data_IF_844105713303
#
_entry.id   IF_844105713303
#
_cell.length_a   1.000
_cell.length_b   1.000
_cell.length_c   1.000
_cell.angle_alpha   90.00
_cell.angle_beta   90.00
_cell.angle_gamma   90.00
#
_symmetry.space_group_name_H-M   'P 1'
#
loop_
_entity.id
_entity.type
_entity.pdbx_description
1 polymer ?
#
# COMPACT_ATOMS: atom_id res chain seq x y z
N UNK A 1 17.89 -7.51 -2.99
CA UNK A 1 17.07 -9.07 -3.45
C UNK A 1 17.42 -10.11 -1.56
N UNK A 2 16.81 -9.66 -0.76
CA UNK A 2 16.87 -10.47 0.75
C UNK A 2 16.42 -11.36 0.28
N UNK A 3 16.77 -12.77 0.32
CA UNK A 3 16.11 -14.82 0.50
C UNK A 3 15.28 -14.18 1.36
N UNK A 4 14.97 -13.33 2.59
CA UNK A 4 14.37 -13.45 3.87
C UNK A 4 13.01 -12.92 3.27
N UNK A 5 12.71 -11.89 2.23
CA UNK A 5 11.53 -11.32 1.61
C UNK A 5 10.43 -12.22 0.87
N UNK A 6 11.31 -13.49 0.50
CA UNK A 6 10.49 -14.65 -0.44
C UNK A 6 10.13 -15.37 0.70
N UNK A 7 10.64 -15.58 2.04
CA UNK A 7 10.16 -16.57 3.18
C UNK A 7 8.66 -16.35 4.04
N UNK A 8 7.78 -15.23 3.49
CA UNK A 8 6.79 -14.56 4.37
C UNK A 8 5.81 -14.57 3.41
N UNK A 9 4.53 -14.78 4.15
CA UNK A 9 3.26 -14.59 3.97
C UNK A 9 2.68 -13.16 4.16
N UNK A 10 3.70 -12.12 4.17
CA UNK A 10 3.00 -10.95 4.47
C UNK A 10 4.10 -9.89 3.76
N UNK A 11 3.89 -8.81 3.15
CA UNK A 11 4.81 -7.38 3.49
C UNK A 11 4.18 -6.45 3.45
N UNK A 12 4.78 -5.27 4.14
CA UNK A 12 4.41 -4.12 4.64
C UNK A 12 5.66 -2.99 4.03
N UNK A 13 5.27 -1.85 4.15
CA UNK A 13 5.94 -0.51 3.65
C UNK A 13 6.70 0.21 4.83
N UNK A 14 7.57 0.92 4.59
CA UNK A 14 7.87 1.51 6.30
C UNK A 14 8.88 2.70 5.82
N UNK A 15 9.07 4.05 5.95
CA UNK A 15 9.94 4.92 5.83
C UNK A 15 11.38 4.25 5.91
N UNK A 16 11.39 3.48 6.49
CA UNK A 16 13.41 2.99 6.35
C UNK A 16 13.85 1.39 6.02
N UNK A 17 12.82 0.89 5.09
CA UNK A 17 12.42 -0.32 4.78
C UNK A 17 13.45 -0.41 3.72
N UNK A 18 15.17 -1.35 3.88
CA UNK A 18 15.62 -2.18 3.48
C UNK A 18 15.69 -2.03 1.20
N UNK A 19 14.28 -2.48 1.29
CA UNK A 19 14.13 -2.60 -0.37
C UNK A 19 13.40 -1.08 -0.80
N UNK A 20 13.85 -0.74 -1.28
CA UNK A 20 13.28 0.46 -2.06
C UNK A 20 11.76 1.01 -3.14
N UNK A 21 11.57 -0.02 -3.34
CA UNK A 21 10.22 -0.50 -3.27
C UNK A 21 8.97 -1.15 -2.63
N UNK A 22 9.46 -0.71 -1.72
CA UNK A 22 8.59 -1.20 -0.08
C UNK A 22 8.64 0.07 1.24
N UNK A 23 9.29 1.15 0.44
CA UNK A 23 9.41 2.24 0.95
C UNK A 23 8.43 3.18 1.16
N UNK A 24 8.02 3.80 2.55
CA UNK A 24 7.06 4.48 2.23
C UNK A 24 7.03 5.34 0.95
N UNK A 25 5.36 5.82 0.37
CA UNK A 25 5.53 6.47 -1.20
C UNK A 25 4.93 7.84 -0.43
N UNK A 26 5.23 8.83 -1.07
CA UNK A 26 4.98 10.25 -0.97
C UNK A 26 3.99 10.84 -2.31
N UNK A 27 2.84 11.64 -2.64
CA UNK A 27 2.25 11.92 -3.02
C UNK A 27 1.52 13.63 -2.95
N UNK A 28 1.83 14.70 -3.72
CA UNK A 28 1.07 15.66 -3.42
C UNK A 28 -0.32 16.16 -4.17
N UNK A 29 -0.81 15.40 -2.89
CA UNK A 29 -2.53 15.67 -2.88
C UNK A 29 -2.36 15.63 -1.39
N UNK A 30 -3.95 16.13 -1.17
CA UNK A 30 -4.76 16.00 0.05
C UNK A 30 -5.22 14.52 0.69
N UNK A 31 -4.97 14.64 1.96
CA UNK A 31 -5.69 13.03 2.51
C UNK A 31 -6.72 12.62 1.82
N UNK A 32 -7.99 13.57 1.76
CA UNK A 32 -8.96 12.88 1.30
C UNK A 32 -8.96 12.06 -0.25
N UNK A 33 -8.11 13.08 -0.88
CA UNK A 33 -8.15 12.93 -2.55
C UNK A 33 -7.28 11.26 -2.77
N UNK A 34 -6.22 11.86 -1.64
CA UNK A 34 -5.04 10.39 -1.57
C UNK A 34 -6.27 9.15 -1.32
N UNK A 35 -7.09 8.73 -0.51
CA UNK A 35 -7.66 8.39 0.20
C UNK A 35 -8.57 7.23 -0.83
N UNK A 36 -9.52 7.99 -1.55
CA UNK A 36 -10.41 8.29 -2.75
C UNK A 36 -9.34 7.48 -3.72
N UNK A 37 -8.65 8.05 -4.24
CA UNK A 37 -7.65 7.61 -5.12
C UNK A 37 -7.09 6.00 -4.63
N UNK A 38 -6.61 5.03 -3.52
CA UNK A 38 -6.55 4.25 -3.23
C UNK A 38 -7.73 3.42 -2.88
N UNK A 39 -8.88 3.80 -2.69
CA UNK A 39 -10.40 2.99 -2.98
C UNK A 39 -10.34 2.85 -4.11
N UNK A 40 -10.31 3.73 -5.33
CA UNK A 40 -11.09 3.54 -6.84
C UNK A 40 -9.70 2.58 -7.25
N UNK A 41 -8.11 2.86 -6.96
CA UNK A 41 -7.76 1.90 -7.46
C UNK A 41 -7.66 0.32 -7.41
N UNK A 42 -7.96 -0.18 -5.66
CA UNK A 42 -8.33 -1.58 -5.25
C UNK A 42 -9.24 -2.03 -5.87
N UNK A 43 -10.34 -1.16 -5.99
CA UNK A 43 -11.93 -1.92 -6.86
C UNK A 43 -11.82 -1.86 -8.24
N UNK A 44 -10.83 -1.12 -8.47
CA UNK A 44 -10.88 -0.96 -10.18
C UNK A 44 -11.56 -2.30 -10.68
N UNK A 45 -10.99 -3.30 -10.36
CA UNK A 45 -11.03 -4.72 -11.28
C UNK A 45 -11.89 -5.54 -10.45
N UNK A 46 -12.72 -5.46 -9.73
CA UNK A 46 -13.85 -6.45 -8.73
C UNK A 46 -13.21 -7.31 -8.18
N UNK A 47 -11.86 -7.29 -8.01
CA UNK A 47 -10.68 -7.93 -7.14
C UNK A 47 -10.94 -7.95 -5.92
N UNK A 48 -10.97 -6.92 -5.40
CA UNK A 48 -10.91 -6.43 -4.06
C UNK A 48 -12.27 -5.65 -3.62
N UNK A 49 -12.58 -5.87 -2.02
CA UNK A 49 -13.96 -5.86 -1.63
C UNK A 49 -12.90 -5.28 -0.37
N UNK A 50 -13.77 -3.42 -0.24
CA UNK A 50 -13.56 -2.94 1.04
C UNK A 50 -14.36 -3.05 2.33
N UNK A 51 -13.65 -3.57 3.41
CA UNK A 51 -14.02 -3.90 4.80
C UNK A 51 -14.46 -3.01 5.44
N UNK A 52 -13.68 -1.98 5.45
CA UNK A 52 -13.69 -0.79 6.41
C UNK A 52 -12.99 0.19 6.59
N UNK A 53 -13.25 1.74 6.40
CA UNK A 53 -12.74 2.80 6.30
C UNK A 53 -13.10 3.85 7.50
N UNK A 54 -11.65 4.27 7.83
CA UNK A 54 -11.17 5.17 8.86
C UNK A 54 -10.59 6.54 8.63
N UNK A 55 -11.91 7.44 7.57
CA UNK A 55 -11.37 8.68 7.19
C UNK A 55 -10.30 9.16 8.28
N UNK A 56 -11.11 9.57 9.30
CA UNK A 56 -10.11 10.52 10.49
C UNK A 56 -8.97 9.74 10.90
N UNK A 57 -8.53 8.52 10.59
CA UNK A 57 -7.81 7.96 11.01
C UNK A 57 -6.84 7.85 9.41
N UNK A 58 -7.20 8.07 8.41
CA UNK A 58 -6.68 7.94 6.92
C UNK A 58 -6.62 6.28 7.10
N UNK A 59 -7.12 5.27 7.70
CA UNK A 59 -6.94 3.88 7.51
C UNK A 59 -7.96 3.52 6.49
N UNK A 60 -7.96 2.32 5.50
CA UNK A 60 -9.13 1.30 4.38
C UNK A 60 -8.20 0.39 4.75
N UNK A 61 -9.19 -0.93 5.35
CA UNK A 61 -8.63 -2.13 5.19
C UNK A 61 -9.75 -2.49 4.16
N UNK A 62 -9.17 -3.63 3.17
CA UNK A 62 -9.49 -4.40 2.02
C UNK A 62 -9.11 -5.92 2.31
N UNK A 63 -10.44 -6.59 1.52
CA UNK A 63 -9.79 -8.06 0.85
C UNK A 63 -9.98 -8.28 -0.21
N UNK A 64 -8.73 -8.96 -0.57
CA UNK A 64 -8.68 -9.54 -2.30
C UNK A 64 -9.18 -11.10 -1.90
N UNK A 65 -10.37 -10.88 -3.08
CA UNK A 65 -10.52 -12.18 -2.95
C UNK A 65 -9.91 -13.27 -4.25
N UNK A 66 -9.23 -12.51 -5.30
CA UNK A 66 -8.63 -13.23 -6.32
C UNK A 66 -7.12 -12.61 -6.47
N UNK A 67 -6.13 -13.33 -7.23
CA UNK A 67 -5.82 -14.83 -7.28
C UNK A 67 -5.61 -15.25 -6.15
N UNK A 68 -5.38 -14.33 -5.34
CA UNK A 68 -4.62 -15.00 -3.51
C UNK A 68 -5.90 -14.32 -2.71
N UNK A 69 -6.10 -15.31 -1.75
CA UNK A 69 -6.77 -14.26 -0.71
C UNK A 69 -6.17 -13.22 0.74
N UNK A 70 -6.30 -12.35 0.84
CA UNK A 70 -5.23 -11.53 1.52
C UNK A 70 -5.85 -10.46 2.18
N UNK A 71 -5.70 -10.09 3.20
CA UNK A 71 -6.01 -8.63 3.81
C UNK A 71 -5.04 -7.55 3.40
N UNK A 72 -5.55 -6.56 3.19
CA UNK A 72 -4.72 -5.05 2.78
C UNK A 72 -5.56 -3.94 3.91
N UNK A 73 -4.42 -3.56 4.65
CA UNK A 73 -4.69 -2.34 4.94
C UNK A 73 -3.74 -1.23 4.14
N UNK A 74 -4.03 0.00 4.23
CA UNK A 74 -4.13 1.33 3.41
C UNK A 74 -3.97 2.01 4.31
N UNK A 75 -2.81 2.92 4.74
CA UNK A 75 -2.89 4.05 5.62
C UNK A 75 -2.32 5.08 5.01
N UNK A 76 -2.95 6.29 5.37
CA UNK A 76 -2.33 7.79 3.96
C UNK A 76 -2.79 8.90 5.10
N UNK A 77 -1.60 9.25 5.50
CA UNK A 77 -1.04 10.35 6.57
C UNK A 77 -0.81 11.37 5.71
N UNK A 78 -1.59 12.68 6.23
CA UNK A 78 -1.38 14.37 5.33
C UNK A 78 0.17 14.21 6.52
N UNK A 79 1.13 14.16 5.76
CA UNK A 79 2.57 14.92 5.92
C UNK A 79 2.51 16.57 6.55
N UNK A 80 2.49 16.98 5.40
CA UNK A 80 1.98 19.05 5.42
C UNK A 80 1.05 18.65 4.24
N UNK A 81 0.80 20.58 3.90
CA UNK A 81 -0.27 20.98 3.59
C UNK A 81 -0.03 19.85 1.78
N UNK A 82 -1.07 19.36 1.02
CA UNK A 82 -0.91 18.73 -0.21
C UNK A 82 -0.29 17.89 0.04
N UNK A 83 0.52 17.57 0.64
CA UNK A 83 1.16 16.33 0.50
C UNK A 83 1.07 15.15 1.53
N UNK A 84 0.79 14.01 1.08
CA UNK A 84 0.34 12.76 1.91
C UNK A 84 1.46 11.17 1.63
N UNK A 85 1.53 10.83 2.85
CA UNK A 85 2.39 9.56 2.61
C UNK A 85 1.18 8.61 2.67
N UNK A 86 1.55 7.02 1.58
CA UNK A 86 0.85 6.28 1.36
C UNK A 86 1.51 5.02 2.18
N UNK A 87 1.20 4.00 3.07
CA UNK A 87 1.71 3.16 3.32
C UNK A 87 0.65 1.86 3.14
N UNK A 88 1.56 0.89 3.18
CA UNK A 88 0.10 -0.86 2.76
C UNK A 88 1.04 -1.70 4.05
N UNK A 89 0.17 -2.43 4.58
CA UNK A 89 0.44 -4.12 5.01
C UNK A 89 -0.53 -5.05 4.14
N UNK A 90 -0.09 -5.64 3.71
CA UNK A 90 -0.61 -6.88 3.05
C UNK A 90 -0.39 -8.41 3.38
N UNK A 91 -1.67 -9.25 3.93
CA UNK A 91 -1.32 -10.56 4.46
C UNK A 91 -1.56 -11.40 2.92
N UNK A 92 -1.40 -12.51 3.03
CA UNK A 92 -2.28 -13.50 2.33
C UNK A 92 -2.57 -14.29 3.31
N UNK A 93 -3.73 -14.83 3.08
CA UNK A 93 -4.62 -16.14 3.62
C UNK A 93 -3.99 -17.12 3.19
N UNK A 94 -2.99 -17.61 3.41
CA UNK A 94 -2.55 -19.36 3.24
C UNK A 94 -2.02 -19.92 4.66
N UNK A 95 -1.72 -20.74 4.23
CA UNK A 95 -1.41 -21.84 5.08
C UNK A 95 -0.30 -21.82 5.47
N UNK A 96 0.29 -21.64 4.36
CA UNK A 96 1.67 -21.93 4.48
C UNK A 96 2.51 -20.89 4.86
N UNK A 97 3.49 -20.69 5.64
CA UNK A 97 4.49 -18.94 5.90
C UNK A 97 5.09 -18.41 4.56
N UNK A 98 4.86 -19.29 3.82
CA UNK A 98 5.03 -18.07 2.17
C UNK A 98 4.27 -18.07 1.38
N UNK A 99 3.60 -16.94 0.84
CA UNK A 99 3.67 -16.40 0.05
C UNK A 99 4.10 -15.64 -1.52
N UNK A 100 5.43 -16.83 -1.64
CA UNK A 100 6.45 -16.60 -2.78
C UNK A 100 6.38 -14.68 -3.07
N UNK A 101 6.56 -13.76 -2.50
CA UNK A 101 6.54 -12.43 -3.19
C UNK A 101 5.18 -12.43 -3.61
N UNK A 102 4.11 -12.78 -3.11
CA UNK A 102 3.00 -11.78 -3.90
C UNK A 102 2.38 -10.82 -3.39
N UNK A 103 2.52 -10.92 -1.53
CA UNK A 103 2.11 -9.40 -1.11
C UNK A 103 2.67 -8.29 -1.68
N UNK A 104 4.54 -8.82 -1.64
CA UNK A 104 5.39 -7.61 -1.94
C UNK A 104 5.10 -7.41 -3.30
N UNK A 105 4.75 -8.01 -4.67
CA UNK A 105 4.49 -7.76 -5.76
C UNK A 105 3.12 -7.04 -6.42
N UNK A 106 2.00 -7.49 -5.18
CA UNK A 106 0.65 -6.58 -5.02
C UNK A 106 0.97 -5.07 -4.55
N UNK A 107 1.94 -4.99 -3.55
CA UNK A 107 2.41 -3.35 -3.07
C UNK A 107 2.68 -2.66 -4.23
N UNK A 108 3.98 -3.35 -4.64
CA UNK A 108 4.33 -2.87 -5.76
C UNK A 108 3.57 -1.98 -7.32
N UNK A 109 2.27 -3.44 -7.49
CA UNK A 109 1.87 -2.86 -8.83
C UNK A 109 0.93 -1.65 -7.85
N UNK A 110 0.17 -1.68 -7.06
CA UNK A 110 -0.54 -0.96 -7.11
C UNK A 110 0.21 0.48 -6.53
N UNK A 111 1.45 0.43 -5.78
CA UNK A 111 1.96 1.96 -6.33
C UNK A 111 2.12 2.49 -7.89
N UNK A 112 3.01 1.72 -8.42
CA UNK A 112 2.78 1.63 -9.63
C UNK A 112 1.70 2.18 -10.62
N UNK A 113 0.40 1.86 -10.11
CA UNK A 113 -1.04 2.31 -10.89
C UNK A 113 -1.24 4.01 -10.41
N UNK A 114 -0.96 3.77 -8.69
CA UNK A 114 -1.11 4.76 -7.96
C UNK A 114 -0.18 6.35 -8.39
N UNK A 115 1.14 6.35 -8.57
CA UNK A 115 2.20 6.68 -9.53
C UNK A 115 1.38 7.67 -11.13
N UNK A 116 0.99 6.76 -11.46
CA UNK A 116 -0.37 7.43 -12.77
C UNK A 116 -1.04 8.26 -12.65
N UNK A 117 -1.91 8.02 -11.08
CA UNK A 117 -2.88 9.02 -11.14
C UNK A 117 -2.59 10.16 -9.95
N UNK A 118 -1.69 10.01 -9.49
CA UNK A 118 -1.55 10.98 -8.36
C UNK A 118 0.36 11.44 -8.52
N UNK A 119 0.54 13.16 -8.52
CA UNK A 119 1.62 13.32 -8.47
C UNK A 119 2.74 13.17 -7.70
N UNK A 120 3.69 12.23 -7.52
CA UNK A 120 4.50 11.44 -7.22
C UNK A 120 5.52 12.00 -6.60
N UNK A 121 5.88 11.83 -5.81
CA UNK A 121 7.03 13.16 -4.77
C UNK A 121 8.58 12.15 -4.58
N UNK A 122 8.35 11.14 -4.29
CA UNK A 122 9.39 10.42 -3.78
C UNK A 122 9.13 9.87 -2.64
N UNK A 123 9.95 8.54 -2.04
CA UNK A 123 10.21 7.24 -1.18
C UNK A 123 11.02 7.60 -0.01
N UNK A 124 10.61 7.39 1.13
CA UNK A 124 11.43 7.24 2.05
C UNK A 124 12.32 8.72 2.43
N UNK A 125 11.41 9.71 2.03
CA UNK A 125 11.85 11.34 2.18
C UNK A 125 11.07 11.79 3.49
N UNK A 126 10.26 11.45 4.57
CA UNK A 126 9.95 11.92 5.84
C UNK A 126 10.41 13.00 6.14
N UNK A 127 11.85 12.91 6.53
CA UNK A 127 13.32 13.62 6.81
C UNK A 127 13.05 15.29 5.89
N UNK A 128 12.82 14.76 4.90
CA UNK A 128 13.12 16.04 3.71
C UNK A 128 11.93 16.76 3.34
N UNK A 129 10.65 16.64 3.67
CA UNK A 129 9.20 16.97 3.92
C UNK A 129 8.91 18.01 4.89
#
# INVERSE_FOLDING_TARGET
MSIKSLLTNRAETSENHPEEKLKTHYFKVPKDRAMKQCAETLLKNGNCELLSESPERGEMVFKLTKPKKALIVVTVISVQAFRTAIDFSVSTETPLPVDFGFSRKFITNTYDELKKQLPYIGTGIAEQI
#
